data_IF_924832383821
#
_entry.id   IF_924832383821
#
_cell.length_a   1.000
_cell.length_b   1.000
_cell.length_c   1.000
_cell.angle_alpha   90.00
_cell.angle_beta   90.00
_cell.angle_gamma   90.00
#
_symmetry.space_group_name_H-M   'P 1'
#
loop_
_entity.id
_entity.type
_entity.pdbx_description
1 polymer ?
#
# COMPACT_ATOMS: atom_id res chain seq x y z
N UNK A 1 -49.27 -16.51 -42.05
CA UNK A 1 -49.77 -15.15 -41.56
C UNK A 1 -49.88 -15.38 -39.94
N UNK A 2 -49.06 -14.66 -39.32
CA UNK A 2 -48.96 -13.23 -38.82
C UNK A 2 -50.35 -12.82 -37.85
N UNK A 3 -49.83 -12.84 -36.74
CA UNK A 3 -49.46 -11.65 -35.81
C UNK A 3 -48.93 -11.61 -34.35
N UNK A 4 -47.32 -11.55 -34.52
CA UNK A 4 -46.93 -11.23 -33.20
C UNK A 4 -47.14 -10.14 -32.27
N UNK A 5 -46.72 -9.73 -31.26
CA UNK A 5 -46.26 -8.27 -29.91
C UNK A 5 -47.26 -8.22 -28.92
N UNK A 6 -46.88 -8.49 -27.81
CA UNK A 6 -45.51 -7.34 -27.20
C UNK A 6 -45.15 -8.03 -26.09
N UNK A 7 -43.70 -8.67 -25.59
CA UNK A 7 -42.76 -7.43 -24.93
C UNK A 7 -42.34 -7.05 -23.33
N UNK A 8 -41.59 -7.55 -22.95
CA UNK A 8 -41.22 -7.15 -21.85
C UNK A 8 -41.60 -6.94 -20.24
N UNK A 9 -41.08 -7.57 -19.72
CA UNK A 9 -40.57 -7.50 -18.26
C UNK A 9 -40.17 -9.14 -17.40
N UNK A 10 -38.93 -8.90 -17.18
CA UNK A 10 -37.79 -8.76 -16.32
C UNK A 10 -36.41 -8.65 -16.93
N UNK A 11 -35.75 -8.71 -17.82
CA UNK A 11 -34.46 -8.65 -17.48
C UNK A 11 -33.70 -7.68 -16.26
N UNK A 12 -34.34 -7.41 -15.73
CA UNK A 12 -33.64 -7.47 -13.88
C UNK A 12 -31.92 -7.73 -14.06
N UNK A 13 -31.74 -7.58 -14.73
CA UNK A 13 -30.02 -7.27 -14.05
C UNK A 13 -29.92 -8.17 -12.92
N UNK A 14 -29.26 -9.13 -12.98
CA UNK A 14 -28.23 -9.85 -12.01
C UNK A 14 -27.21 -9.21 -11.71
N UNK A 15 -27.07 -7.82 -11.37
CA UNK A 15 -25.96 -7.70 -11.00
C UNK A 15 -25.54 -8.58 -9.73
N UNK A 16 -24.94 -9.47 -10.26
CA UNK A 16 -24.31 -10.19 -9.14
C UNK A 16 -22.42 -9.51 -8.94
N UNK A 17 -22.72 -9.42 -8.13
CA UNK A 17 -21.39 -9.08 -7.25
C UNK A 17 -20.76 -9.92 -7.61
N UNK A 18 -19.49 -10.08 -8.14
CA UNK A 18 -18.63 -11.49 -8.34
C UNK A 18 -17.12 -10.79 -8.38
N UNK A 19 -16.34 -11.00 -7.26
CA UNK A 19 -16.87 -11.63 -5.79
C UNK A 19 -16.33 -11.82 -4.56
N UNK A 20 -17.05 -11.35 -3.52
CA UNK A 20 -16.37 -10.94 -2.38
C UNK A 20 -15.29 -12.16 -1.55
N UNK A 21 -14.38 -12.16 -1.28
CA UNK A 21 -13.75 -12.79 -1.02
C UNK A 21 -14.11 -13.66 0.68
N UNK A 22 -13.43 -14.75 0.78
CA UNK A 22 -13.71 -15.62 1.80
C UNK A 22 -13.22 -14.95 3.17
N UNK A 23 -13.74 -13.61 4.00
CA UNK A 23 -13.03 -13.01 5.80
C UNK A 23 -12.21 -13.94 5.83
N UNK A 24 -10.94 -14.20 6.84
CA UNK A 24 -10.03 -14.88 7.36
C UNK A 24 -10.90 -15.25 8.74
N UNK A 25 -11.60 -16.10 8.95
CA UNK A 25 -12.44 -16.73 9.97
C UNK A 25 -11.21 -17.37 11.03
N UNK A 26 -10.80 -16.38 12.17
CA UNK A 26 -9.92 -17.01 13.35
C UNK A 26 -9.72 -18.73 13.40
N UNK A 27 -10.83 -19.53 13.06
CA UNK A 27 -11.21 -20.90 12.85
C UNK A 27 -10.34 -21.62 12.32
N UNK A 28 -9.76 -21.18 10.96
CA UNK A 28 -9.21 -21.76 9.62
C UNK A 28 -8.48 -20.87 8.84
N UNK A 29 -7.45 -20.92 8.70
CA UNK A 29 -6.55 -20.10 7.66
C UNK A 29 -7.55 -20.00 6.44
N UNK A 30 -8.20 -18.49 6.28
CA UNK A 30 -8.72 -18.47 4.36
C UNK A 30 -8.01 -19.25 3.77
N UNK A 31 -8.52 -20.07 2.50
CA UNK A 31 -6.78 -20.21 1.68
C UNK A 31 -6.45 -19.19 1.26
N UNK A 32 -5.32 -18.83 1.38
CA UNK A 32 -4.86 -17.98 0.85
C UNK A 32 -4.76 -17.87 -0.76
N UNK A 33 -4.54 -16.47 -0.86
CA UNK A 33 -4.77 -15.64 -2.40
C UNK A 33 -3.85 -16.25 -3.26
N UNK A 34 -4.03 -16.63 -4.20
CA UNK A 34 -2.26 -16.58 -4.97
C UNK A 34 -2.56 -15.81 -6.62
N UNK A 35 -2.06 -14.71 -6.62
CA UNK A 35 -1.60 -14.27 -7.88
C UNK A 35 -0.03 -14.90 -8.58
N UNK A 36 -0.17 -15.02 -10.17
CA UNK A 36 1.04 -14.98 -10.86
C UNK A 36 1.59 -14.12 -11.49
N UNK A 37 3.06 -14.16 -11.03
CA UNK A 37 3.55 -12.45 -11.91
C UNK A 37 4.24 -12.43 -13.34
N UNK A 38 3.42 -11.61 -13.48
CA UNK A 38 4.26 -11.40 -15.22
C UNK A 38 4.55 -10.03 -14.90
N UNK A 39 6.14 -9.88 -16.43
CA UNK A 39 6.23 -8.50 -16.60
C UNK A 39 7.26 -8.18 -16.11
N UNK A 40 7.75 -9.29 -14.46
CA UNK A 40 8.57 -8.50 -13.56
C UNK A 40 9.87 -7.89 -14.21
N UNK A 41 10.03 -6.54 -14.02
CA UNK A 41 11.13 -6.17 -14.69
C UNK A 41 11.58 -4.96 -14.07
N UNK A 42 12.96 -4.52 -13.43
CA UNK A 42 13.22 -3.28 -12.95
C UNK A 42 14.10 -2.92 -14.16
N UNK A 43 14.33 -1.49 -14.38
CA UNK A 43 14.89 -0.65 -15.18
C UNK A 43 15.57 0.79 -14.22
N UNK A 44 16.44 0.92 -14.39
CA UNK A 44 17.17 2.35 -14.28
C UNK A 44 18.28 2.41 -15.22
N UNK A 45 19.22 3.54 -14.74
CA UNK A 45 20.32 4.14 -15.38
C UNK A 45 21.51 2.97 -14.83
N UNK A 46 22.51 3.10 -15.66
CA UNK A 46 23.86 2.90 -15.21
C UNK A 46 23.76 3.45 -13.78
N UNK A 47 23.99 2.37 -12.63
CA UNK A 47 24.08 3.00 -11.16
C UNK A 47 25.22 3.53 -11.29
N UNK A 48 26.67 3.44 -12.13
CA UNK A 48 27.77 3.98 -11.73
C UNK A 48 27.94 5.74 -12.76
N UNK A 49 26.61 6.03 -12.99
CA UNK A 49 26.80 7.47 -13.72
C UNK A 49 25.24 8.45 -13.11
N UNK A 50 24.83 8.12 -12.08
CA UNK A 50 23.91 9.05 -11.83
C UNK A 50 22.99 10.25 -12.68
N UNK A 51 22.38 9.76 -13.27
CA UNK A 51 21.39 10.46 -14.08
C UNK A 51 19.93 10.18 -14.53
N UNK A 52 18.92 9.49 -13.76
CA UNK A 52 18.19 9.05 -13.82
C UNK A 52 17.19 8.77 -12.88
N UNK A 53 15.84 8.33 -13.30
CA UNK A 53 15.25 7.44 -12.74
C UNK A 53 14.75 6.02 -12.90
N UNK A 54 14.58 5.54 -11.55
CA UNK A 54 14.44 3.56 -12.11
C UNK A 54 13.02 3.33 -11.46
N UNK A 55 12.82 2.12 -12.17
CA UNK A 55 11.45 1.89 -12.52
C UNK A 55 11.38 0.17 -11.73
N UNK A 56 10.58 0.03 -11.00
CA UNK A 56 10.17 -1.76 -11.09
C UNK A 56 8.51 -1.47 -11.85
N UNK A 57 8.34 -2.38 -12.52
CA UNK A 57 6.63 -3.22 -13.07
C UNK A 57 6.54 -4.59 -12.86
N UNK A 58 5.46 -5.02 -12.37
CA UNK A 58 5.34 -6.33 -11.80
C UNK A 58 3.89 -5.99 -12.57
N UNK A 59 3.22 -7.23 -13.33
CA UNK A 59 1.65 -7.77 -13.56
C UNK A 59 1.40 -8.53 -12.16
N UNK A 60 0.63 -8.97 -11.80
CA UNK A 60 -0.34 -9.58 -11.47
C UNK A 60 -1.96 -10.05 -11.93
N UNK A 61 -1.55 -11.47 -11.76
CA UNK A 61 -3.04 -12.00 -12.30
C UNK A 61 -3.20 -13.69 -12.05
N UNK A 62 -4.13 -13.95 -13.23
CA UNK A 62 -4.17 -15.78 -13.11
C UNK A 62 -3.62 -16.34 -14.12
N UNK A 63 -3.11 -15.90 -14.96
CA UNK A 63 -2.54 -16.49 -16.66
C UNK A 63 -1.93 -15.21 -17.46
N UNK A 64 -2.19 -15.25 -18.66
CA UNK A 64 -1.26 -14.45 -19.67
C UNK A 64 -1.71 -12.83 -19.52
N UNK A 65 -2.68 -12.57 -19.15
CA UNK A 65 -3.07 -11.28 -18.56
C UNK A 65 -3.18 -10.63 -17.42
N UNK A 66 -2.40 -9.41 -17.18
CA UNK A 66 -2.43 -9.09 -15.76
C UNK A 66 -3.64 -8.57 -15.49
N UNK A 67 -3.64 -8.70 -14.19
CA UNK A 67 -5.42 -7.83 -13.44
C UNK A 67 -5.00 -6.62 -13.08
N UNK A 68 -3.79 -6.72 -12.10
CA UNK A 68 -3.46 -5.04 -11.78
C UNK A 68 -1.71 -5.36 -12.12
N UNK A 69 -1.65 -4.22 -12.24
CA UNK A 69 -0.10 -3.62 -13.14
C UNK A 69 0.79 -2.36 -11.90
N UNK A 70 1.96 -3.07 -11.26
CA UNK A 70 2.17 -2.61 -10.20
C UNK A 70 3.43 -1.66 -10.88
N UNK A 71 3.71 -0.54 -10.85
CA UNK A 71 4.43 0.58 -11.58
C UNK A 71 4.69 1.37 -10.22
N UNK A 72 6.16 1.56 -9.85
CA UNK A 72 6.69 2.50 -9.06
C UNK A 72 7.87 3.10 -10.00
N UNK A 73 7.99 4.25 -10.12
CA UNK A 73 9.09 5.26 -10.61
C UNK A 73 9.56 5.99 -9.26
N UNK A 74 10.88 6.25 -9.25
CA UNK A 74 11.71 6.82 -7.83
C UNK A 74 13.21 7.35 -8.69
N UNK A 75 13.66 8.55 -8.25
CA UNK A 75 14.52 9.69 -8.02
C UNK A 75 15.59 8.46 -7.59
N UNK A 76 17.01 8.46 -7.86
CA UNK A 76 18.25 7.89 -8.03
C UNK A 76 18.91 8.19 -6.60
N UNK A 77 18.73 9.37 -6.11
CA UNK A 77 19.09 9.76 -4.65
C UNK A 77 18.44 8.89 -4.00
N UNK A 78 17.68 7.72 -3.85
CA UNK A 78 16.84 7.02 -3.47
C UNK A 78 17.38 5.12 -4.00
N UNK A 79 17.83 5.26 -5.33
CA UNK A 79 19.10 4.32 -5.29
C UNK A 79 20.44 4.69 -5.24
N UNK A 80 20.71 5.05 -3.56
CA UNK A 80 21.64 4.88 -2.82
C UNK A 80 22.29 3.33 -3.01
N UNK A 81 22.64 2.91 -3.96
CA UNK A 81 23.00 1.48 -4.21
C UNK A 81 24.34 1.49 -3.61
N UNK A 82 24.39 0.66 -2.36
CA UNK A 82 25.39 0.47 -1.55
C UNK A 82 25.14 -0.93 -0.33
N UNK A 83 25.42 -2.04 -0.92
CA UNK A 83 25.54 -2.74 0.65
C UNK A 83 25.48 -2.09 1.43
N UNK A 84 24.41 -2.04 2.49
CA UNK A 84 23.95 -1.14 3.96
C UNK A 84 22.73 -0.47 3.96
N UNK A 85 22.05 -0.49 2.79
CA UNK A 85 20.61 0.45 3.12
C UNK A 85 19.56 -0.59 3.65
N UNK A 86 18.65 0.19 4.52
CA UNK A 86 17.21 -0.86 4.45
C UNK A 86 16.06 -0.15 3.35
N UNK A 87 16.09 -0.36 1.96
CA UNK A 87 15.35 0.49 1.25
C UNK A 87 13.81 -0.53 0.36
N UNK A 88 12.72 -0.09 0.90
CA UNK A 88 11.81 -0.93 0.62
C UNK A 88 11.29 0.22 -0.40
N UNK A 89 11.28 -0.31 -1.37
CA UNK A 89 10.41 0.00 -2.69
C UNK A 89 9.17 -0.29 -2.95
N UNK A 90 7.93 0.86 -3.12
CA UNK A 90 6.46 0.22 -3.18
C UNK A 90 5.66 1.41 -4.08
N UNK A 91 4.42 0.99 -4.69
CA UNK A 91 3.99 1.46 -5.26
C UNK A 91 2.26 0.79 -4.81
N UNK A 92 0.86 1.61 -5.33
CA UNK A 92 -0.31 0.99 -5.62
C UNK A 92 -0.07 0.26 -6.95
N UNK A 93 -0.92 -0.78 -6.81
CA UNK A 93 -1.02 -1.44 -8.45
C UNK A 93 -2.54 -0.74 -8.96
N UNK A 94 -2.64 -0.63 -9.83
CA UNK A 94 -3.51 -0.10 -10.62
C UNK A 94 -4.52 -1.49 -11.20
N UNK A 95 -5.82 -1.63 -11.44
CA UNK A 95 -6.69 -2.78 -12.10
C UNK A 95 -6.21 -2.21 -13.11
N UNK A 96 -6.49 -3.13 -14.17
CA UNK A 96 -5.85 -2.80 -15.74
C UNK A 96 -6.88 -3.41 -16.46
N UNK A 97 -8.18 -3.31 -16.01
CA UNK A 97 -9.32 -3.04 -16.91
C UNK A 97 -10.07 -5.01 -17.30
N UNK A 98 -8.56 -5.97 -17.09
CA UNK A 98 -8.67 -6.96 -17.29
C UNK A 98 -9.61 -7.98 -16.50
N UNK A 99 -10.56 -8.79 -16.55
CA UNK A 99 -11.34 -9.71 -15.24
C UNK A 99 -12.28 -8.95 -14.42
N UNK A 100 -12.20 -9.03 -13.61
CA UNK A 100 -13.11 -8.64 -12.60
C UNK A 100 -12.31 -8.23 -11.56
N UNK A 101 -12.08 -7.03 -11.37
CA UNK A 101 -11.20 -6.68 -9.98
C UNK A 101 -11.97 -6.68 -9.12
N UNK A 102 -11.28 -7.70 -8.18
CA UNK A 102 -12.04 -8.36 -6.46
C UNK A 102 -11.51 -7.92 -5.38
N UNK A 103 -10.26 -7.08 -5.27
CA UNK A 103 -9.64 -5.87 -4.54
C UNK A 103 -10.36 -4.75 -4.33
N UNK A 104 -10.75 -4.26 -3.16
CA UNK A 104 -10.40 -2.54 -2.99
C UNK A 104 -8.98 -2.05 -3.17
N UNK A 105 -7.95 -2.65 -2.71
CA UNK A 105 -6.59 -2.20 -2.92
C UNK A 105 -5.79 -3.20 -3.17
N UNK A 106 -5.17 -3.18 -3.81
CA UNK A 106 -3.50 -3.81 -3.65
C UNK A 106 -2.28 -3.24 -3.80
N UNK A 107 -1.50 -3.36 -3.33
CA UNK A 107 -0.13 -2.49 -3.25
C UNK A 107 0.63 -3.67 -3.10
N UNK A 108 2.39 -3.34 -3.55
CA UNK A 108 3.37 -4.31 -3.76
C UNK A 108 4.14 -2.98 -3.30
N UNK A 109 5.49 -3.89 -1.96
CA UNK A 109 6.75 -3.66 -1.83
C UNK A 109 7.96 -4.20 -2.07
N UNK A 110 8.95 -3.81 -2.76
CA UNK A 110 9.75 -4.52 -3.16
C UNK A 110 11.28 -4.44 -1.82
N UNK A 111 11.59 -4.78 -0.96
CA UNK A 111 12.71 -5.22 -0.24
C UNK A 111 13.94 -5.50 -1.58
N UNK A 112 14.85 -4.94 -1.84
CA UNK A 112 16.19 -4.88 -2.56
C UNK A 112 16.89 -4.99 -2.34
N UNK A 113 17.46 -5.25 -1.13
CA UNK A 113 18.56 -5.75 0.15
C UNK A 113 18.24 -7.65 0.44
N UNK A 114 17.09 -7.83 0.20
CA UNK A 114 16.68 -9.02 0.59
C UNK A 114 16.61 -9.73 -0.99
N UNK A 115 15.68 -8.86 -1.80
CA UNK A 115 15.39 -9.07 -2.83
C UNK A 115 14.00 -9.64 -2.82
N UNK A 116 13.27 -9.45 -1.66
CA UNK A 116 12.24 -9.76 -1.51
C UNK A 116 10.58 -8.57 -1.91
N UNK A 117 9.58 -9.36 -2.19
CA UNK A 117 8.61 -8.63 -2.99
C UNK A 117 7.28 -9.07 -1.66
N UNK A 118 6.58 -7.78 -1.28
CA UNK A 118 5.64 -8.11 -0.50
C UNK A 118 4.50 -7.54 -1.22
N UNK A 119 3.17 -8.38 -1.10
CA UNK A 119 1.76 -7.71 -1.70
C UNK A 119 1.10 -7.29 -0.62
N UNK A 120 0.41 -6.44 -0.27
CA UNK A 120 -0.56 -6.56 0.34
C UNK A 120 -2.45 -5.98 -0.27
N UNK A 121 -3.29 -6.43 -0.08
CA UNK A 121 -4.20 -6.26 -0.23
C UNK A 121 -5.73 -5.79 0.53
N UNK A 122 -6.20 -5.16 0.16
CA UNK A 122 -8.00 -5.25 0.75
C UNK A 122 -9.11 -5.46 -0.41
N UNK A 123 -9.89 -6.07 0.85
CA UNK A 123 -11.30 -6.51 -0.17
C UNK A 123 -12.75 -6.65 0.67
N UNK A 124 -13.79 -6.47 -0.32
CA UNK A 124 -14.64 -6.97 0.68
C UNK A 124 -15.59 -8.62 0.90
N UNK A 125 -15.73 -8.65 2.14
CA UNK A 125 -15.84 -10.25 2.59
C UNK A 125 -17.09 -10.68 1.57
N UNK A 126 -17.59 -11.95 1.64
CA UNK A 126 -18.61 -12.36 1.14
C UNK A 126 -19.66 -12.67 2.03
N UNK A 127 -19.49 -12.17 3.30
CA UNK A 127 -20.60 -12.46 4.50
C UNK A 127 -21.39 -11.67 4.70
N UNK A 128 -21.56 -10.72 4.01
CA UNK A 128 -23.26 -10.03 3.25
C UNK A 128 -23.21 -8.63 4.69
N UNK A 129 -22.43 -9.01 5.83
CA UNK A 129 -22.38 -8.01 6.56
C UNK A 129 -21.54 -6.47 6.39
N UNK A 130 -21.06 -6.73 5.13
CA UNK A 130 -20.27 -5.60 4.81
C UNK A 130 -18.85 -5.11 5.43
N UNK A 131 -18.28 -6.43 5.62
CA UNK A 131 -17.10 -6.17 6.34
C UNK A 131 -16.28 -6.07 5.52
N UNK A 132 -14.53 -5.78 5.78
CA UNK A 132 -13.61 -6.04 4.71
C UNK A 132 -12.46 -6.92 5.04
N UNK A 133 -11.89 -7.10 4.82
CA UNK A 133 -10.43 -8.45 4.92
C UNK A 133 -9.05 -7.62 4.32
N UNK A 134 -7.98 -8.22 4.70
CA UNK A 134 -6.63 -7.96 4.19
C UNK A 134 -6.23 -9.07 4.04
N UNK A 135 -5.26 -9.41 3.58
CA UNK A 135 -3.99 -10.08 2.95
C UNK A 135 -2.75 -9.57 2.74
N UNK A 136 -1.67 -10.62 3.37
CA UNK A 136 -0.01 -9.80 3.04
C UNK A 136 0.51 -11.28 2.25
N UNK A 137 0.91 -10.96 1.70
CA UNK A 137 2.13 -12.28 1.20
C UNK A 137 3.44 -11.57 0.85
N UNK A 138 4.65 -13.09 0.79
CA UNK A 138 6.14 -12.14 0.05
C UNK A 138 5.91 -13.43 -0.79
N UNK A 139 7.49 -12.97 -1.79
CA UNK A 139 8.11 -13.64 -2.71
C UNK A 139 9.41 -13.43 -2.72
N UNK A 140 10.48 -13.90 -2.51
CA UNK A 140 12.10 -14.07 -2.65
C UNK A 140 12.00 -13.81 -4.34
N UNK A 141 12.99 -12.57 -5.04
CA UNK A 141 12.75 -12.22 -6.36
C UNK A 141 14.45 -12.83 -6.61
N UNK A 142 14.43 -14.26 -7.60
CA UNK A 142 15.75 -13.90 -7.65
C UNK A 142 15.76 -12.88 -8.61
N UNK A 143 17.20 -12.04 -8.99
CA UNK A 143 17.38 -10.54 -10.21
C UNK A 143 18.38 -11.17 -10.95
N UNK A 144 18.40 -11.19 -12.47
CA UNK A 144 19.48 -11.52 -13.08
C UNK A 144 19.49 -9.58 -13.68
N UNK A 145 21.06 -9.12 -13.31
CA UNK A 145 21.24 -7.56 -14.04
C UNK A 145 22.09 -7.64 -15.10
N UNK A 146 21.53 -7.01 -16.73
CA UNK A 146 22.27 -6.73 -17.41
C UNK A 146 22.72 -5.12 -17.75
N UNK A 147 23.71 -4.42 -18.01
CA UNK A 147 23.90 -3.22 -18.09
C UNK A 147 24.31 -2.84 -19.92
N UNK A 148 23.76 -2.03 -20.45
CA UNK A 148 23.81 -2.02 -21.76
C UNK A 148 23.37 -0.86 -22.26
N UNK A 149 24.64 0.10 -22.63
CA UNK A 149 24.45 1.71 -23.16
C UNK A 149 24.17 2.68 -22.09
N UNK A 150 24.39 2.08 -20.70
CA UNK A 150 24.32 3.37 -19.33
C UNK A 150 22.59 3.12 -19.12
N UNK A 151 22.03 2.11 -19.22
CA UNK A 151 21.04 1.65 -18.98
C UNK A 151 21.43 -0.05 -18.73
N UNK A 152 20.65 0.06 -17.39
CA UNK A 152 20.71 -0.91 -16.69
C UNK A 152 19.24 -2.29 -16.18
N UNK A 153 18.97 -3.17 -16.62
CA UNK A 153 17.92 -3.90 -16.35
C UNK A 153 18.03 -4.73 -16.04
N UNK A 154 16.94 -5.12 -14.64
CA UNK A 154 17.05 -6.73 -13.99
C UNK A 154 15.99 -7.56 -14.74
N UNK A 155 15.88 -8.45 -14.61
CA UNK A 155 15.00 -9.55 -14.71
C UNK A 155 14.87 -11.25 -13.78
N UNK A 156 13.77 -11.19 -13.51
CA UNK A 156 13.40 -12.59 -12.85
C UNK A 156 14.69 -13.46 -13.49
N UNK A 157 15.52 -14.26 -12.67
CA UNK A 157 16.92 -15.06 -13.42
C UNK A 157 16.03 -16.11 -14.18
N UNK A 158 16.64 -16.70 -15.20
CA UNK A 158 15.94 -17.83 -15.86
C UNK A 158 16.82 -19.13 -15.12
N UNK A 159 15.35 -20.16 -15.27
CA UNK A 159 15.58 -21.28 -14.54
C UNK A 159 16.63 -22.03 -15.36
N UNK A 160 17.89 -23.40 -15.07
CA UNK A 160 18.46 -23.68 -16.22
C UNK A 160 18.62 -24.54 -17.29
N UNK A 161 17.37 -24.21 -17.69
CA UNK A 161 16.46 -24.60 -19.13
C UNK A 161 16.46 -23.36 -20.00
N UNK A 162 17.30 -21.65 -19.13
CA UNK A 162 16.77 -21.09 -20.21
C UNK A 162 15.43 -19.60 -20.57
N UNK A 163 14.16 -20.35 -19.47
CA UNK A 163 13.16 -20.18 -19.17
C UNK A 163 13.00 -19.22 -18.00
N UNK A 164 12.21 -18.37 -18.56
CA UNK A 164 11.91 -17.39 -17.05
C UNK A 164 10.61 -18.03 -15.94
N UNK A 165 11.02 -17.92 -14.66
CA UNK A 165 10.14 -18.56 -14.14
C UNK A 165 9.14 -18.22 -13.80
N UNK A 166 8.10 -19.13 -13.91
CA UNK A 166 6.63 -19.09 -13.23
C UNK A 166 6.61 -18.64 -11.64
N UNK A 167 6.62 -17.22 -11.75
CA UNK A 167 6.80 -16.43 -10.23
C UNK A 167 5.55 -16.53 -9.97
N UNK A 168 4.90 -16.97 -8.35
CA UNK A 168 3.66 -16.57 -8.07
C UNK A 168 3.98 -16.07 -6.52
N UNK A 169 2.90 -15.13 -6.10
CA UNK A 169 2.99 -14.78 -4.58
C UNK A 169 1.92 -14.84 -3.74
N UNK A 170 1.51 -15.81 -2.98
CA UNK A 170 0.13 -16.27 -2.36
C UNK A 170 0.12 -15.38 -1.22
N UNK A 171 -0.98 -14.37 -0.94
CA UNK A 171 -1.24 -13.76 0.26
C UNK A 171 -2.11 -14.86 1.34
N UNK A 172 -1.83 -14.21 2.47
CA UNK A 172 -2.40 -15.05 3.68
C UNK A 172 -2.85 -14.01 4.11
N UNK A 173 -4.65 -14.56 4.37
CA UNK A 173 -5.80 -13.46 4.90
C UNK A 173 -4.63 -12.80 6.09
N UNK A 174 -5.05 -11.65 6.90
CA UNK A 174 -4.69 -11.07 8.25
C UNK A 174 -5.82 -11.52 9.23
N UNK A 175 -5.69 -12.47 10.38
CA UNK A 175 -6.55 -12.49 10.71
C UNK A 175 -7.39 -11.36 11.20
N UNK A 176 -8.61 -11.65 11.44
CA UNK A 176 -9.45 -10.50 11.88
C UNK A 176 -9.89 -10.49 13.30
N UNK A 177 -9.41 -11.31 14.05
CA UNK A 177 -9.86 -11.86 15.40
C UNK A 177 -8.56 -11.44 16.05
N UNK A 178 -8.86 -10.96 16.96
CA UNK A 178 -8.16 -10.70 18.24
C UNK A 178 -7.29 -11.91 19.03
N UNK A 179 -6.03 -12.38 18.17
CA UNK A 179 -5.43 -13.85 19.24
C UNK A 179 -4.09 -13.73 19.84
N UNK A 180 -3.73 -12.16 19.55
CA UNK A 180 -2.64 -11.70 20.41
C UNK A 180 -2.53 -10.02 20.16
N UNK A 181 -2.42 -9.27 21.13
CA UNK A 181 -1.68 -7.82 20.89
C UNK A 181 -0.40 -7.88 20.28
N UNK A 182 0.58 -9.30 20.07
CA UNK A 182 1.68 -9.65 19.85
C UNK A 182 2.11 -10.00 18.21
N UNK A 183 1.16 -9.93 17.33
CA UNK A 183 1.19 -10.41 16.13
C UNK A 183 0.92 -9.45 14.93
N UNK A 184 1.51 -9.47 13.74
CA UNK A 184 1.08 -8.89 12.67
C UNK A 184 -0.14 -8.40 12.37
N UNK A 185 -0.15 -6.82 12.60
CA UNK A 185 -1.65 -6.26 12.51
C UNK A 185 -1.99 -5.34 11.25
N UNK A 186 -3.44 -5.50 10.74
CA UNK A 186 -3.56 -4.92 9.74
C UNK A 186 -3.74 -3.92 10.32
N UNK A 187 -3.65 -2.31 9.96
CA UNK A 187 -4.20 -1.10 10.16
C UNK A 187 -4.83 -0.31 8.90
N UNK A 188 -5.56 0.43 9.35
CA UNK A 188 -6.47 1.85 8.37
C UNK A 188 -6.14 2.82 8.49
N UNK A 189 -6.02 3.58 7.82
CA UNK A 189 -5.21 4.97 7.72
C UNK A 189 -6.99 5.54 7.35
N UNK A 190 -7.48 6.53 8.22
CA UNK A 190 -8.24 7.07 7.68
C UNK A 190 -8.79 8.40 7.97
N UNK A 191 -9.26 9.61 7.18
CA UNK A 191 -9.78 10.64 7.70
C UNK A 191 -8.04 11.96 7.50
N UNK A 192 -7.20 10.84 6.52
CA UNK A 192 -6.07 12.09 6.52
C UNK A 192 -6.46 13.70 5.93
N UNK A 193 -5.86 14.46 6.54
CA UNK A 193 -6.25 15.68 6.41
C UNK A 193 -4.52 16.17 6.43
N UNK A 194 -4.20 17.26 5.42
CA UNK A 194 -3.15 18.25 5.87
C UNK A 194 -3.23 19.15 4.85
N UNK A 195 -2.93 20.63 5.58
CA UNK A 195 -3.12 21.94 5.32
C UNK A 195 -1.87 22.71 4.76
N UNK A 196 -1.71 23.61 3.63
CA UNK A 196 -1.00 24.44 2.72
C UNK A 196 -1.49 25.68 3.07
N UNK A 197 0.03 26.51 3.65
CA UNK A 197 -0.82 27.75 3.63
C UNK A 197 0.32 28.22 2.31
N UNK A 198 -0.11 29.14 1.24
CA UNK A 198 1.00 29.61 0.46
C UNK A 198 0.82 31.10 -0.26
N UNK A 199 1.41 31.80 -0.67
CA UNK A 199 1.98 33.02 -0.81
C UNK A 199 0.47 33.24 -2.32
N UNK A 200 0.05 34.45 -2.19
CA UNK A 200 -1.29 34.80 -2.81
C UNK A 200 -0.55 34.77 -4.61
N UNK A 201 -1.59 33.54 -4.95
CA UNK A 201 -1.35 34.06 -7.32
C UNK A 201 -0.53 32.86 -6.76
N UNK A 202 -0.33 31.71 -5.84
CA UNK A 202 0.60 30.68 -6.30
C UNK A 202 -0.53 29.37 -7.16
N UNK A 203 0.19 29.20 -8.05
CA UNK A 203 -0.70 28.19 -9.01
C UNK A 203 0.03 26.37 -8.78
N UNK A 204 0.76 26.25 -7.98
CA UNK A 204 0.88 24.69 -7.42
C UNK A 204 1.41 23.96 -6.23
N UNK A 205 0.43 23.62 -4.91
CA UNK A 205 1.13 23.25 -4.07
C UNK A 205 2.81 22.96 -3.93
N UNK A 206 3.24 23.65 -3.06
CA UNK A 206 4.57 23.01 -2.88
C UNK A 206 5.71 24.19 -2.93
N UNK A 207 5.75 25.28 -3.24
CA UNK A 207 5.62 26.48 -3.03
C UNK A 207 6.14 27.86 -3.89
N UNK A 208 6.13 28.85 -3.06
CA UNK A 208 6.16 29.27 -1.59
C UNK A 208 5.70 29.12 -0.61
N UNK A 209 6.20 27.90 0.39
CA UNK A 209 5.18 27.69 1.52
C UNK A 209 5.34 28.84 2.43
N UNK A 210 3.87 28.87 3.13
CA UNK A 210 3.77 30.06 4.31
C UNK A 210 3.99 29.31 5.42
N UNK A 211 2.94 28.00 5.61
CA UNK A 211 2.81 27.02 6.35
C UNK A 211 2.51 25.77 5.73
N UNK A 212 2.50 24.81 6.84
CA UNK A 212 2.12 23.36 6.66
C UNK A 212 1.97 22.97 8.46
N UNK A 213 0.89 22.05 8.30
CA UNK A 213 0.25 21.48 9.34
C UNK A 213 0.68 20.26 9.46
N UNK A 214 1.43 19.82 8.33
CA UNK A 214 1.76 17.97 8.50
C UNK A 214 0.29 17.50 8.24
N UNK A 215 0.50 16.34 8.68
CA UNK A 215 -0.97 15.57 8.56
C UNK A 215 -1.38 15.28 9.60
N UNK A 216 -2.29 14.82 9.86
CA UNK A 216 -3.28 14.18 10.94
C UNK A 216 -4.02 13.58 10.06
N UNK A 217 -5.12 12.38 10.95
CA UNK A 217 -5.55 11.36 10.61
C UNK A 217 -5.61 10.37 11.79
N UNK A 218 -6.97 9.09 11.02
CA UNK A 218 -7.16 7.88 12.22
C UNK A 218 -6.56 6.83 11.70
N UNK A 219 -5.78 6.23 12.44
CA UNK A 219 -4.83 4.68 12.71
C UNK A 219 -6.13 3.60 13.52
N UNK A 220 -6.74 2.84 12.67
CA UNK A 220 -7.47 1.81 12.95
C UNK A 220 -7.10 0.85 12.89
N UNK A 221 -6.63 -0.08 14.01
CA UNK A 221 -5.95 -1.43 14.11
C UNK A 221 -7.33 -2.35 14.04
N UNK A 222 -7.64 -3.36 12.62
CA UNK A 222 -8.43 -3.78 12.76
C UNK A 222 -8.42 -4.95 14.21
N UNK A 223 -7.38 -6.18 14.40
CA UNK A 223 -7.66 -6.85 15.15
C UNK A 223 -8.08 -6.68 16.93
N UNK A 224 -8.39 -5.64 17.61
CA UNK A 224 -8.65 -4.81 18.60
C UNK A 224 -9.85 -3.65 18.08
N UNK A 225 -9.88 -3.54 16.90
CA UNK A 225 -10.82 -2.00 16.89
C UNK A 225 -10.68 -1.28 17.33
N UNK A 226 -9.38 -0.96 17.79
CA UNK A 226 -8.78 0.67 18.14
C UNK A 226 -8.09 1.29 17.44
N UNK A 227 -9.24 2.80 18.01
CA UNK A 227 -8.61 3.78 17.05
C UNK A 227 -7.98 4.61 17.92
N UNK A 228 -6.69 5.31 16.86
CA UNK A 228 -6.15 6.11 17.46
C UNK A 228 -6.12 7.57 16.36
N UNK A 229 -6.26 8.62 17.01
CA UNK A 229 -6.18 10.14 16.71
C UNK A 229 -4.67 10.36 16.53
N UNK A 230 -3.86 10.63 15.35
CA UNK A 230 -2.66 10.75 15.05
C UNK A 230 -2.81 12.18 14.90
N UNK A 231 -1.93 13.41 15.64
CA UNK A 231 -1.49 14.73 15.09
C UNK A 231 -0.19 14.77 14.88
N UNK A 232 0.41 15.78 14.10
CA UNK A 232 2.02 16.54 14.01
C UNK A 232 1.73 17.48 15.13
N UNK A 233 3.00 16.99 15.92
CA UNK A 233 3.62 17.31 17.05
C UNK A 233 4.71 18.60 16.32
N UNK A 234 5.56 18.13 15.41
CA UNK A 234 6.65 18.94 15.40
C UNK A 234 6.93 18.70 13.51
N UNK A 235 8.21 19.20 13.14
CA UNK A 235 8.64 19.17 11.77
C UNK A 235 9.93 19.38 12.00
N UNK A 236 11.10 18.49 11.55
CA UNK A 236 12.25 18.26 11.33
C UNK A 236 12.67 18.50 9.84
N UNK A 237 12.72 19.53 9.11
CA UNK A 237 13.30 19.58 7.41
C UNK A 237 11.88 18.76 6.94
N UNK A 238 12.09 18.04 5.57
CA UNK A 238 10.56 17.47 5.19
C UNK A 238 9.53 16.53 6.17
N UNK A 239 10.22 15.98 7.15
CA UNK A 239 9.84 15.02 8.16
C UNK A 239 9.08 15.48 9.41
N UNK A 240 7.87 15.39 9.37
CA UNK A 240 6.63 15.52 9.97
C UNK A 240 6.89 14.10 11.26
N UNK A 241 6.73 14.99 12.31
CA UNK A 241 6.61 13.68 13.69
C UNK A 241 5.22 13.97 14.17
N UNK A 242 4.92 12.76 15.32
CA UNK A 242 3.51 12.90 15.96
C UNK A 242 3.36 12.11 16.55
N UNK A 243 2.39 11.98 17.68
CA UNK A 243 1.94 10.45 18.59
C UNK A 243 0.55 10.20 18.42
N UNK A 244 0.21 9.29 17.66
CA UNK A 244 -1.39 8.75 18.08
C UNK A 244 -1.77 8.34 19.11
N UNK A 245 -2.99 8.93 19.96
CA UNK A 245 -3.73 9.05 20.82
C UNK A 245 -4.83 7.74 21.20
N UNK A 246 -5.39 6.98 21.43
CA UNK A 246 -6.19 6.03 21.50
C UNK A 246 -8.13 6.97 22.45
N UNK A 247 -8.61 6.41 21.43
CA UNK A 247 -9.95 7.15 21.73
C UNK A 247 -10.89 6.08 22.98
N UNK A 248 -9.94 5.08 23.48
CA UNK A 248 -10.65 4.41 24.29
C UNK A 248 -10.37 4.03 25.65
N UNK A 249 -11.00 4.15 26.63
CA UNK A 249 -10.22 3.82 28.02
C UNK A 249 -10.10 2.14 28.27
N UNK A 250 -9.90 1.40 27.72
CA UNK A 250 -9.23 0.45 27.44
C UNK A 250 -7.46 0.07 27.18
N UNK A 251 -7.12 1.38 27.07
CA UNK A 251 -5.61 1.55 26.63
C UNK A 251 -4.42 0.64 28.01
N UNK A 252 -4.47 -0.40 27.18
CA UNK A 252 -3.36 -1.42 27.60
C UNK A 252 -2.46 -0.48 26.74
N UNK A 253 -1.08 0.56 27.28
CA UNK A 253 -0.21 1.07 27.25
C UNK A 253 0.81 1.10 25.81
N UNK A 254 -0.17 1.34 24.40
CA UNK A 254 -0.15 1.43 22.96
C UNK A 254 0.50 2.32 23.33
N UNK A 255 1.91 2.58 22.90
CA UNK A 255 1.81 4.35 21.99
C UNK A 255 2.18 3.84 21.10
N UNK A 256 1.54 4.74 20.08
CA UNK A 256 1.75 5.09 18.65
C UNK A 256 2.39 6.19 18.02
N UNK A 257 3.80 6.31 17.66
CA UNK A 257 4.14 7.40 17.06
C UNK A 257 4.61 7.23 15.39
N UNK A 258 4.33 8.30 14.78
CA UNK A 258 3.93 8.51 13.36
C UNK A 258 5.28 9.47 13.07
N UNK A 259 5.68 9.00 11.57
CA UNK A 259 6.43 9.90 10.89
C UNK A 259 6.40 10.01 9.62
N UNK A 260 6.01 11.08 8.89
CA UNK A 260 5.44 11.60 7.07
C UNK A 260 6.68 12.55 6.76
N UNK A 261 7.27 12.02 5.56
CA UNK A 261 8.44 13.01 5.32
C UNK A 261 7.35 13.24 3.95
N UNK A 262 7.54 14.12 3.98
CA UNK A 262 6.91 15.25 2.75
C UNK A 262 7.34 15.54 1.03
N UNK A 263 8.81 15.11 1.24
CA UNK A 263 9.69 14.99 -0.07
C UNK A 263 8.77 14.15 -0.78
N UNK A 264 9.09 12.89 -0.01
CA UNK A 264 8.76 11.51 -0.49
C UNK A 264 7.11 10.72 -0.26
N UNK A 265 6.72 11.82 0.48
CA UNK A 265 5.29 11.24 0.92
C UNK A 265 5.14 9.76 1.30
N UNK A 266 5.57 9.53 2.45
CA UNK A 266 6.07 8.19 3.37
C UNK A 266 5.58 8.91 4.32
N UNK A 267 4.44 8.15 5.01
CA UNK A 267 4.01 7.39 6.07
C UNK A 267 5.06 6.20 6.72
N UNK A 268 4.99 6.28 7.51
CA UNK A 268 5.79 5.22 9.06
C UNK A 268 4.95 5.59 10.29
N UNK A 269 4.66 3.90 11.55
CA UNK A 269 3.60 4.42 12.00
C UNK A 269 4.60 3.03 12.96
N UNK A 270 4.61 3.40 14.33
CA UNK A 270 5.72 1.97 15.43
C UNK A 270 4.40 2.19 16.30
N UNK A 271 3.67 0.84 16.57
CA UNK A 271 3.25 0.78 18.12
C UNK A 271 4.41 0.09 18.80
N UNK A 272 4.17 0.39 20.30
CA UNK A 272 5.02 -0.80 20.73
C UNK A 272 3.90 -1.18 22.13
N UNK A 273 3.63 -2.36 21.84
CA UNK A 273 2.94 -3.35 22.36
C UNK A 273 3.78 -4.08 23.63
N UNK A 274 3.00 -4.15 25.05
CA UNK A 274 4.04 -5.12 25.93
C UNK A 274 2.82 -6.30 25.65
N UNK A 275 3.79 -7.51 25.58
CA UNK A 275 3.36 -8.86 25.21
C UNK A 275 3.68 -10.11 26.88
N UNK A 276 3.71 -9.43 27.97
CA UNK A 276 3.66 -10.16 29.28
C UNK A 276 5.62 -10.55 29.42
N UNK A 277 6.26 -10.28 28.53
CA UNK A 277 7.90 -10.30 28.72
C UNK A 277 8.54 -9.53 28.03
N UNK A 278 8.65 -9.51 26.89
CA UNK A 278 9.33 -8.21 26.41
C UNK A 278 8.34 -7.74 25.03
N UNK A 279 8.55 -5.97 25.25
CA UNK A 279 8.05 -4.92 24.29
C UNK A 279 8.30 -5.81 22.38
N UNK A 280 7.17 -5.75 21.96
CA UNK A 280 7.25 -5.72 20.54
C UNK A 280 6.73 -4.40 19.82
N UNK A 281 7.83 -4.17 19.06
CA UNK A 281 7.58 -3.28 17.89
C UNK A 281 7.14 -3.70 16.95
N UNK A 282 5.56 -3.19 16.46
CA UNK A 282 5.05 -3.36 14.94
C UNK A 282 5.38 -1.91 14.65
N UNK A 283 5.96 -2.02 12.90
CA UNK A 283 5.80 -1.55 12.00
C UNK A 283 5.02 -0.90 10.71
N UNK A 284 4.24 0.03 10.44
CA UNK A 284 3.86 0.26 9.29
C UNK A 284 4.58 1.23 8.28
N UNK A 285 4.48 0.86 6.91
CA UNK A 285 4.98 2.10 5.90
C UNK A 285 4.15 2.03 4.58
N UNK A 286 3.83 3.74 4.60
CA UNK A 286 2.37 3.66 3.87
C UNK A 286 3.40 5.34 2.93
N UNK A 287 2.96 5.07 1.96
CA UNK A 287 3.01 6.20 0.36
C UNK A 287 1.40 6.81 0.51
N UNK A 288 1.78 8.55 0.33
CA UNK A 288 0.48 8.79 1.01
C UNK A 288 0.32 9.88 0.15
N UNK A 289 -0.22 9.56 -1.02
CA UNK A 289 -0.85 10.95 -1.89
C UNK A 289 -2.19 10.89 -1.36
N UNK A 290 -2.23 12.76 -1.97
CA UNK A 290 -3.40 13.11 -1.57
C UNK A 290 -4.21 14.23 -2.31
N UNK A 291 -5.59 13.81 -2.83
CA UNK A 291 -5.86 15.39 -3.27
C UNK A 291 -6.27 16.55 -2.82
N UNK A 292 -5.65 17.12 -3.27
CA UNK A 292 -5.43 19.32 -2.51
C UNK A 292 -6.70 19.80 -3.40
N UNK A 293 -7.33 20.46 -3.08
CA UNK A 293 -8.38 21.64 -3.21
C UNK A 293 -7.93 23.10 -2.44
N UNK A 294 -8.24 23.88 -3.00
CA UNK A 294 -8.07 25.46 -2.67
C UNK A 294 -9.82 25.76 -2.60
N UNK A 295 -9.95 26.40 -1.27
CA UNK A 295 -11.29 27.17 -1.52
C UNK A 295 -11.27 28.41 -2.68
N UNK A 296 -11.89 28.65 -2.75
CA UNK A 296 -12.50 30.27 -3.63
C UNK A 296 -11.59 31.36 -3.15
N UNK A 297 -10.70 31.73 -3.45
CA UNK A 297 -10.13 32.94 -3.26
C UNK A 297 -9.42 32.75 -1.52
N UNK A 298 -9.23 31.41 -1.49
CA UNK A 298 -8.06 30.89 -0.06
C UNK A 298 -6.84 30.99 -0.64
N UNK A 299 -5.94 31.75 0.53
CA UNK A 299 -4.51 31.00 0.32
C UNK A 299 -4.25 29.35 1.02
N UNK A 300 -5.19 28.55 1.55
CA UNK A 300 -5.02 27.52 2.42
C UNK A 300 -5.43 26.61 1.08
N UNK A 301 -4.59 25.50 0.28
CA UNK A 301 -4.68 24.27 -0.06
C UNK A 301 -5.06 23.37 1.37
N UNK A 302 -6.42 22.81 1.02
CA UNK A 302 -6.64 21.66 1.82
C UNK A 302 -6.29 20.30 1.35
N UNK A 303 -5.53 19.13 1.86
CA UNK A 303 -5.56 17.65 1.38
C UNK A 303 -6.07 16.69 1.51
N UNK A 304 -6.67 15.94 0.96
CA UNK A 304 -7.40 14.42 1.79
C UNK A 304 -7.56 13.64 0.94
N UNK A 305 -7.44 12.71 1.57
CA UNK A 305 -7.20 10.98 0.66
C UNK A 305 -8.11 10.45 1.43
N UNK A 306 -8.74 9.47 0.48
CA UNK A 306 -9.74 7.94 0.78
C UNK A 306 -8.69 7.06 1.69
N UNK A 307 -9.37 6.06 2.26
CA UNK A 307 -9.00 5.20 3.25
C UNK A 307 -7.65 4.75 2.57
N UNK A 308 -6.52 4.33 3.61
CA UNK A 308 -5.36 3.29 3.08
C UNK A 308 -5.13 2.14 3.59
N UNK A 309 -4.85 0.78 3.37
CA UNK A 309 -4.24 -0.04 4.02
C UNK A 309 -3.03 -0.94 3.98
N UNK A 310 -3.23 -0.33 5.40
CA UNK A 310 -1.40 -0.86 5.65
C UNK A 310 -1.19 -2.32 6.70
N UNK A 311 0.00 -3.09 5.88
CA UNK A 311 0.22 -4.73 6.54
C UNK A 311 1.37 -3.74 7.31
N UNK A 312 1.43 -4.16 8.50
CA UNK A 312 2.58 -3.60 9.83
C UNK A 312 3.10 -5.25 10.07
N UNK A 313 4.45 -5.14 10.19
CA UNK A 313 5.28 -6.58 10.76
C UNK A 313 5.61 -6.08 12.17
N UNK A 314 5.89 -7.25 12.12
CA UNK A 314 6.74 -6.88 13.84
C UNK A 314 8.19 -6.65 13.33
N UNK A 315 9.16 -6.17 14.23
CA UNK A 315 10.71 -5.69 14.23
C UNK A 315 11.22 -6.66 15.28
#
# INVERSE_FOLDING_TARGET
MTRTLSFIAAAFLAYGASGARVCGNGTAPAAGFSYQLTDVRYDGPDPSKNLGVSTIAVGLGNGATPTYECVAQWPESWAGWYEGGSNIIWSDCIWTGAGFGQDKTVSFALDWKTKKMYLAQSYDCSDKQGSEGSASGSLALDFECSSRDGASYCLPKSTTNGTRPALRITTSPVPVSAASTCSSKAWRVENWLRRYEMSPGSSTPGAPLVSDTGPSFTLRSLPANTTFSCTTSKQLNSTFEGACKSDGATASASSVDFSFDSKINILKFSERSDCGGSPVTTVGVAYFQSICDRGFNSVVFTCTSEPLWVGAGVL
#
